data_IF_933563497917
#
_entry.id   IF_933563497917
#
_cell.length_a   1.000
_cell.length_b   1.000
_cell.length_c   1.000
_cell.angle_alpha   90.00
_cell.angle_beta   90.00
_cell.angle_gamma   90.00
#
_symmetry.space_group_name_H-M   'P 1'
#
loop_
_entity.id
_entity.type
_entity.pdbx_description
1 polymer ?
#
# COMPACT_ATOMS: atom_id res chain seq x y z
N UNK A 1 4.35 48.47 -23.48
CA UNK A 1 4.80 49.56 -22.39
C UNK A 1 4.96 48.99 -21.08
N UNK A 2 6.06 48.88 -20.35
CA UNK A 2 5.91 48.38 -18.65
C UNK A 2 5.82 49.13 -18.19
N UNK A 3 4.56 49.54 -17.02
CA UNK A 3 4.07 51.06 -16.22
C UNK A 3 4.55 50.96 -14.93
N UNK A 4 6.38 50.57 -15.03
CA UNK A 4 6.72 50.42 -14.10
C UNK A 4 7.06 51.78 -13.17
N UNK A 5 6.38 52.25 -12.09
CA UNK A 5 7.09 52.99 -11.12
C UNK A 5 5.96 54.76 -11.10
N UNK A 6 4.50 54.61 -11.56
CA UNK A 6 3.81 55.73 -11.20
C UNK A 6 4.03 56.26 -9.69
N UNK A 7 4.30 57.18 -8.85
CA UNK A 7 4.43 57.56 -7.84
C UNK A 7 3.27 57.97 -7.46
N UNK A 8 2.12 57.16 -6.74
CA UNK A 8 0.85 57.62 -6.69
C UNK A 8 0.82 58.94 -5.72
N UNK A 9 2.06 58.76 -4.49
CA UNK A 9 1.70 59.61 -3.56
C UNK A 9 1.77 60.97 -4.34
N UNK A 10 2.58 61.57 -5.04
CA UNK A 10 2.83 62.81 -5.77
C UNK A 10 1.93 63.21 -6.58
N UNK A 11 0.57 62.65 -6.54
CA UNK A 11 -0.50 62.52 -7.59
C UNK A 11 -1.76 63.82 -7.16
N UNK A 12 -1.64 64.73 -8.16
CA UNK A 12 -2.83 65.57 -7.63
C UNK A 12 -4.10 65.02 -7.82
N UNK A 13 -5.26 65.20 -7.00
CA UNK A 13 -6.75 64.93 -6.63
C UNK A 13 -7.17 64.40 -8.48
N UNK A 14 -7.56 65.46 -9.40
CA UNK A 14 -7.50 64.77 -10.76
C UNK A 14 -7.17 63.68 -11.44
N UNK A 15 -5.77 63.63 -10.75
CA UNK A 15 -4.86 62.75 -11.90
C UNK A 15 -5.56 61.22 -11.16
N UNK A 16 -5.80 61.08 -9.79
CA UNK A 16 -6.19 59.85 -9.07
C UNK A 16 -7.18 59.55 -9.37
N UNK A 17 -8.22 60.65 -9.92
CA UNK A 17 -9.76 60.30 -10.07
C UNK A 17 -9.38 59.88 -11.45
N UNK A 18 -8.89 60.46 -12.20
CA UNK A 18 -8.36 59.52 -14.03
C UNK A 18 -7.81 57.91 -14.08
N UNK A 19 -7.00 57.89 -13.17
CA UNK A 19 -6.01 56.46 -13.18
C UNK A 19 -7.65 55.37 -12.84
N UNK A 20 -8.16 56.14 -11.24
CA UNK A 20 -9.07 55.19 -10.51
C UNK A 20 -10.06 55.17 -12.03
N UNK A 21 -10.46 55.73 -13.04
CA UNK A 21 -11.71 55.58 -13.60
C UNK A 21 -10.75 54.43 -14.82
N UNK A 22 -9.83 54.82 -15.49
CA UNK A 22 -8.88 53.74 -16.24
C UNK A 22 -9.05 52.49 -15.52
N UNK A 23 -8.94 52.45 -14.60
CA UNK A 23 -8.71 50.79 -13.89
C UNK A 23 -9.89 50.29 -13.42
N UNK A 24 -11.44 51.07 -13.62
CA UNK A 24 -12.48 50.66 -13.20
C UNK A 24 -13.11 50.78 -11.79
N UNK A 25 -12.33 51.68 -11.41
CA UNK A 25 -12.57 52.04 -10.01
C UNK A 25 -13.47 53.31 -9.58
N UNK A 26 -13.94 53.26 -8.38
CA UNK A 26 -14.63 53.93 -8.33
C UNK A 26 -13.93 55.32 -7.95
N UNK A 27 -13.96 56.56 -8.66
CA UNK A 27 -13.13 57.73 -8.56
C UNK A 27 -14.17 58.76 -7.39
N UNK A 28 -14.50 58.49 -6.76
CA UNK A 28 -15.13 59.26 -5.60
C UNK A 28 -14.44 59.26 -4.17
N UNK A 29 -14.18 60.07 -3.52
CA UNK A 29 -13.79 60.36 -2.26
C UNK A 29 -12.45 61.15 -2.11
N UNK A 30 -11.92 61.34 -1.00
CA UNK A 30 -10.23 62.01 -1.20
C UNK A 30 -9.43 61.27 -1.43
N UNK A 31 -8.17 62.03 -1.63
CA UNK A 31 -7.09 61.43 -2.15
C UNK A 31 -6.12 59.95 -1.30
N UNK A 32 -6.69 60.19 -0.23
CA UNK A 32 -5.91 58.52 0.80
C UNK A 32 -6.56 57.72 -0.20
N UNK A 33 -8.40 58.14 -0.09
CA UNK A 33 -9.45 56.74 -0.73
C UNK A 33 -8.52 56.14 -1.73
N UNK A 34 -8.25 57.30 -2.51
CA UNK A 34 -8.25 56.74 -3.82
C UNK A 34 -6.88 56.22 -4.66
N UNK A 35 -5.78 56.36 -3.41
CA UNK A 35 -4.31 56.40 -3.70
C UNK A 35 -4.96 54.47 -3.34
N UNK A 36 -5.31 54.22 -1.85
CA UNK A 36 -5.62 52.86 -1.47
C UNK A 36 -6.40 51.88 -1.85
N UNK A 37 -7.19 52.68 -3.39
CA UNK A 37 -7.87 51.36 -3.95
C UNK A 37 -6.67 51.18 -5.26
N UNK A 38 -5.97 51.98 -5.61
CA UNK A 38 -4.95 51.80 -6.55
C UNK A 38 -4.22 51.11 -6.41
N UNK A 39 -3.60 50.89 -5.14
CA UNK A 39 -2.34 50.44 -4.66
C UNK A 39 -2.81 48.86 -4.66
N UNK A 40 -4.26 48.74 -4.09
CA UNK A 40 -5.00 47.27 -4.05
C UNK A 40 -5.03 46.52 -5.06
N UNK A 41 -5.58 47.86 -6.01
CA UNK A 41 -5.78 47.05 -7.60
C UNK A 41 -4.54 46.51 -8.49
N UNK A 42 -3.41 47.48 -7.88
CA UNK A 42 -2.11 47.24 -7.88
C UNK A 42 -1.01 45.94 -8.11
N UNK A 43 -1.56 45.40 -6.10
CA UNK A 43 -1.26 44.17 -5.74
C UNK A 43 -1.86 43.32 -6.14
N UNK A 44 -3.41 43.39 -6.59
CA UNK A 44 -3.97 42.54 -6.81
C UNK A 44 -3.92 41.92 -8.62
N UNK A 45 -3.37 42.66 -9.17
CA UNK A 45 -2.56 42.60 -10.56
C UNK A 45 -1.12 41.87 -10.33
N UNK A 46 -0.60 42.02 -9.61
CA UNK A 46 0.84 41.57 -9.35
C UNK A 46 0.74 40.08 -8.51
N UNK A 47 -0.28 40.01 -7.49
CA UNK A 47 -0.63 38.29 -7.27
C UNK A 47 -1.45 37.61 -8.22
N UNK A 48 -2.21 38.26 -9.53
CA UNK A 48 -2.47 37.25 -10.37
C UNK A 48 -1.16 37.09 -11.51
N UNK A 49 -0.48 37.88 -11.88
CA UNK A 49 0.66 37.73 -12.67
C UNK A 49 1.73 36.54 -11.67
N UNK A 50 1.49 36.57 -10.64
CA UNK A 50 3.28 35.68 -9.40
C UNK A 50 1.74 34.56 -9.36
N UNK A 51 0.56 33.94 -9.61
CA UNK A 51 -0.12 32.95 -9.54
C UNK A 51 -0.29 32.41 -10.47
N UNK A 52 -0.22 33.14 -12.37
CA UNK A 52 0.46 32.43 -13.59
C UNK A 52 1.59 32.37 -14.06
N UNK A 53 2.86 31.89 -12.50
CA UNK A 53 4.00 31.66 -12.97
C UNK A 53 4.22 30.73 -12.05
N UNK A 54 3.32 29.64 -11.58
CA UNK A 54 3.86 28.36 -10.62
C UNK A 54 4.62 27.62 -12.26
N UNK A 55 5.73 28.02 -12.20
CA UNK A 55 6.69 26.46 -13.25
C UNK A 55 6.02 25.20 -12.90
N UNK A 56 5.42 25.17 -14.29
CA UNK A 56 5.15 23.81 -14.01
C UNK A 56 6.14 22.66 -14.29
N UNK A 57 5.76 21.82 -13.38
CA UNK A 57 6.54 20.96 -12.92
C UNK A 57 6.75 19.67 -13.96
N UNK A 58 8.27 19.68 -14.37
CA UNK A 58 8.58 18.30 -15.85
C UNK A 58 7.86 16.96 -15.47
N UNK A 59 7.71 16.94 -13.95
CA UNK A 59 6.82 15.42 -14.16
C UNK A 59 4.96 15.82 -14.28
N UNK A 60 4.69 16.70 -13.83
CA UNK A 60 3.16 17.07 -14.16
C UNK A 60 2.65 16.37 -15.81
N UNK A 61 3.90 16.29 -17.01
CA UNK A 61 3.82 15.77 -18.45
C UNK A 61 3.95 13.93 -17.97
N UNK A 62 4.30 13.87 -16.70
CA UNK A 62 4.36 12.19 -17.14
C UNK A 62 3.42 11.34 -16.20
N UNK A 63 2.36 12.27 -16.21
CA UNK A 63 1.35 11.68 -14.80
C UNK A 63 0.41 10.67 -15.57
N UNK A 64 0.34 9.56 -15.38
CA UNK A 64 -0.51 8.57 -16.61
C UNK A 64 -2.41 8.83 -15.98
N UNK A 65 -3.32 8.99 -16.89
CA UNK A 65 -4.12 9.81 -17.29
C UNK A 65 -5.81 9.45 -16.16
N UNK A 66 -5.35 7.84 -16.14
CA UNK A 66 -6.12 6.87 -15.40
C UNK A 66 -5.96 7.15 -13.63
N UNK A 67 -4.63 7.25 -13.60
CA UNK A 67 -4.23 6.80 -12.16
C UNK A 67 -4.09 7.92 -11.44
N UNK A 68 -3.72 9.29 -12.22
CA UNK A 68 -3.47 10.71 -11.52
C UNK A 68 -2.22 10.67 -10.38
N UNK A 69 -1.30 9.66 -11.17
CA UNK A 69 -0.09 9.21 -10.76
C UNK A 69 1.06 9.21 -11.16
N UNK A 70 2.28 9.02 -10.79
CA UNK A 70 3.71 9.08 -11.48
C UNK A 70 3.37 6.99 -12.18
N UNK A 71 3.07 6.75 -13.41
CA UNK A 71 3.09 5.39 -13.83
C UNK A 71 4.46 4.28 -13.05
N UNK A 72 4.75 3.53 -12.14
CA UNK A 72 5.55 2.59 -12.04
C UNK A 72 6.10 1.54 -13.43
N UNK A 73 4.86 1.25 -14.14
CA UNK A 73 5.30 0.03 -15.31
C UNK A 73 4.50 0.60 -16.48
N UNK A 74 5.56 2.03 -16.90
CA UNK A 74 4.38 2.76 -17.88
C UNK A 74 4.65 1.83 -18.91
N UNK A 75 3.55 1.86 -20.34
CA UNK A 75 3.24 1.58 -21.42
C UNK A 75 2.45 2.75 -22.48
N UNK A 76 2.94 2.65 -23.42
CA UNK A 76 2.57 3.52 -24.81
C UNK A 76 0.89 2.16 -24.70
N UNK A 77 0.39 2.91 -25.10
CA UNK A 77 -0.80 2.18 -25.86
C UNK A 77 -1.61 2.84 -27.71
N UNK A 78 -1.99 2.23 -28.30
CA UNK A 78 -1.98 2.57 -29.60
C UNK A 78 -2.79 3.98 -30.20
N UNK A 79 -3.42 4.26 -28.46
CA UNK A 79 -3.95 6.32 -29.47
C UNK A 79 -2.86 6.99 -28.95
N UNK A 80 -1.30 6.61 -28.73
CA UNK A 80 -0.24 7.33 -28.18
C UNK A 80 -0.05 7.87 -27.31
N UNK A 81 -0.22 7.31 -26.22
CA UNK A 81 -0.44 7.70 -25.02
C UNK A 81 0.07 7.20 -23.81
N UNK A 82 0.23 7.28 -22.73
CA UNK A 82 1.18 6.47 -22.03
C UNK A 82 0.48 6.28 -20.77
N UNK A 83 0.18 5.10 -19.83
CA UNK A 83 -0.45 5.00 -19.03
C UNK A 83 0.23 4.08 -17.95
N UNK A 84 -0.42 3.49 -17.01
CA UNK A 84 0.72 2.67 -15.83
C UNK A 84 -0.32 1.37 -16.62
N UNK A 85 0.19 0.20 -16.81
CA UNK A 85 0.09 -0.82 -17.29
C UNK A 85 -0.91 -1.49 -16.39
N UNK A 86 -0.99 -1.95 -15.17
CA UNK A 86 -2.33 -2.15 -13.79
C UNK A 86 -3.40 -1.47 -14.56
N UNK A 87 -3.42 -0.19 -14.42
CA UNK A 87 -4.51 0.81 -14.56
C UNK A 87 -5.83 0.58 -16.44
N UNK A 88 -4.21 0.41 -17.05
CA UNK A 88 -5.10 0.59 -18.57
C UNK A 88 -5.40 -1.14 -18.80
N UNK A 89 -5.25 -1.87 -17.90
CA UNK A 89 -5.58 -3.56 -18.38
C UNK A 89 -6.64 -3.40 -17.37
N UNK A 90 -7.00 -2.75 -16.65
CA UNK A 90 -8.22 -2.91 -15.72
C UNK A 90 -9.38 -2.28 -16.45
N UNK A 91 -8.82 -1.19 -17.00
CA UNK A 91 -9.20 -0.36 -17.72
C UNK A 91 -10.43 -1.59 -19.01
N UNK A 92 -9.50 -2.04 -19.62
CA UNK A 92 -9.70 -3.42 -20.83
C UNK A 92 -10.83 -3.76 -20.56
N UNK A 93 -10.76 -4.87 -18.36
CA UNK A 93 -11.22 -5.74 -18.43
C UNK A 93 -12.80 -5.06 -18.18
N UNK A 94 -12.90 -4.11 -17.31
CA UNK A 94 -14.33 -3.27 -17.23
C UNK A 94 -14.88 -3.06 -18.37
N UNK A 95 -14.07 -2.71 -19.47
CA UNK A 95 -15.56 -2.87 -20.37
C UNK A 95 -15.31 -3.59 -21.65
N UNK A 96 -15.53 -4.85 -21.04
CA UNK A 96 -15.87 -6.20 -22.01
C UNK A 96 -15.06 -6.41 -23.28
N UNK A 97 -13.81 -6.03 -23.39
CA UNK A 97 -13.07 -6.09 -24.82
C UNK A 97 -13.11 -5.22 -25.65
N UNK A 98 -14.32 -3.96 -25.04
CA UNK A 98 -14.69 -2.71 -26.14
C UNK A 98 -13.40 -2.03 -26.09
N UNK A 99 -12.25 -2.19 -26.58
CA UNK A 99 -11.06 -1.68 -26.68
C UNK A 99 -10.70 -0.22 -26.82
N UNK A 100 -11.78 0.56 -25.61
CA UNK A 100 -11.48 2.28 -26.18
C UNK A 100 -10.78 3.09 -25.53
N UNK A 101 -10.09 4.11 -25.89
CA UNK A 101 -9.12 4.73 -25.17
C UNK A 101 -10.19 5.38 -24.11
N UNK A 102 -9.56 5.34 -22.87
CA UNK A 102 -10.20 5.68 -21.56
C UNK A 102 -9.93 7.36 -21.92
N UNK A 103 -9.61 8.07 -22.76
CA UNK A 103 -9.46 9.54 -22.29
C UNK A 103 -10.38 9.77 -23.98
N UNK A 104 -10.79 9.53 -24.95
CA UNK A 104 -11.08 9.89 -25.84
C UNK A 104 -12.36 8.97 -26.51
N UNK A 105 -12.86 8.14 -25.73
CA UNK A 105 -13.68 7.15 -26.00
C UNK A 105 -13.89 6.88 -27.59
N UNK A 106 -12.86 6.60 -28.43
CA UNK A 106 -12.55 6.12 -29.44
C UNK A 106 -12.00 4.54 -29.60
N UNK A 107 -12.24 3.84 -30.06
CA UNK A 107 -11.63 2.41 -30.83
C UNK A 107 -10.10 2.54 -30.89
N UNK A 108 -9.41 1.58 -29.94
CA UNK A 108 -8.12 1.37 -30.24
C UNK A 108 -7.49 -0.09 -30.01
N UNK A 109 -6.47 -0.42 -30.54
CA UNK A 109 -5.91 -1.94 -29.97
C UNK A 109 -5.50 -2.23 -28.51
N UNK A 110 -5.52 -3.61 -28.62
CA UNK A 110 -4.97 -3.82 -27.31
C UNK A 110 -3.55 -3.99 -26.81
N UNK A 111 -3.08 -3.32 -28.00
CA UNK A 111 -1.49 -3.87 -27.85
C UNK A 111 -0.51 -2.75 -26.85
N UNK A 112 -0.21 -2.80 -26.06
CA UNK A 112 1.06 -2.06 -24.84
C UNK A 112 2.58 -2.43 -24.85
N UNK A 113 2.74 -1.12 -25.33
CA UNK A 113 4.47 -1.08 -25.41
C UNK A 113 5.05 -0.67 -24.77
N UNK A 114 6.06 -1.25 -23.92
CA UNK A 114 6.76 -0.64 -22.85
C UNK A 114 7.39 0.49 -23.20
N UNK A 115 7.01 1.72 -22.22
CA UNK A 115 7.53 2.61 -21.93
C UNK A 115 9.10 3.70 -21.25
N UNK A 116 9.54 2.43 -22.00
CA UNK A 116 11.20 2.47 -21.09
C UNK A 116 11.89 4.26 -21.30
N UNK A 117 11.61 4.78 -22.01
CA UNK A 117 12.30 6.30 -21.94
C UNK A 117 11.23 7.04 -20.89
N UNK A 118 10.26 6.93 -20.66
CA UNK A 118 8.86 7.69 -19.47
C UNK A 118 9.96 7.08 -18.51
N UNK A 119 9.73 5.74 -17.80
CA UNK A 119 10.36 5.26 -16.93
C UNK A 119 11.69 6.01 -16.65
N UNK A 120 12.67 5.78 -17.82
CA UNK A 120 13.93 6.45 -17.73
C UNK A 120 13.70 7.67 -17.32
N UNK A 121 12.96 8.47 -17.63
CA UNK A 121 12.80 10.17 -17.31
C UNK A 121 12.17 10.48 -15.42
N UNK A 122 11.44 9.51 -15.62
CA UNK A 122 10.81 9.47 -13.87
C UNK A 122 11.69 9.25 -13.17
N UNK A 123 12.57 8.20 -13.54
CA UNK A 123 13.58 7.53 -12.50
C UNK A 123 15.10 8.69 -12.29
N UNK A 124 15.16 9.97 -13.33
CA UNK A 124 16.11 11.01 -13.19
C UNK A 124 15.79 12.13 -12.85
N UNK A 125 14.23 12.51 -12.83
CA UNK A 125 13.52 13.05 -12.09
C UNK A 125 13.71 13.08 -10.63
N UNK A 126 13.46 11.44 -10.01
CA UNK A 126 13.17 10.97 -8.98
C UNK A 126 14.77 11.34 -8.27
N UNK A 127 15.83 10.97 -8.72
CA UNK A 127 17.13 11.31 -8.90
C UNK A 127 17.40 12.20 -8.59
N UNK A 128 16.81 13.40 -9.33
CA UNK A 128 17.65 15.34 -9.44
C UNK A 128 16.83 15.88 -8.41
N UNK A 129 15.52 15.01 -7.56
CA UNK A 129 14.57 15.73 -6.43
C UNK A 129 13.74 16.58 -7.16
N UNK A 130 13.25 16.81 -8.84
CA UNK A 130 12.76 17.37 -9.52
C UNK A 130 11.19 17.07 -9.78
N UNK A 131 11.00 15.86 -8.97
CA UNK A 131 9.31 15.04 -8.59
C UNK A 131 9.05 15.94 -7.47
N UNK A 132 7.76 16.35 -7.14
CA UNK A 132 7.07 17.43 -5.88
C UNK A 132 7.08 15.55 -4.72
N UNK A 133 7.22 16.02 -3.65
CA UNK A 133 7.60 15.16 -2.37
C UNK A 133 6.14 13.81 -2.07
N UNK A 134 5.62 14.45 -2.43
CA UNK A 134 4.40 13.48 -2.02
C UNK A 134 3.98 12.37 -3.17
N UNK A 135 4.37 12.67 -4.37
CA UNK A 135 4.40 12.16 -6.03
C UNK A 135 5.25 11.49 -6.30
N UNK A 136 6.87 11.86 -5.41
CA UNK A 136 7.85 10.96 -5.18
C UNK A 136 7.41 9.58 -4.35
N UNK A 137 7.14 10.04 -3.24
CA UNK A 137 6.93 9.34 -2.21
C UNK A 137 6.35 8.23 -2.21
N UNK A 138 4.64 8.17 -2.93
CA UNK A 138 4.11 7.16 -3.86
C UNK A 138 4.51 6.74 -5.02
N UNK A 139 5.34 7.11 -5.80
CA UNK A 139 5.63 6.23 -6.63
C UNK A 139 7.06 5.30 -6.47
N UNK A 140 7.86 5.57 -5.52
CA UNK A 140 8.83 5.08 -4.61
C UNK A 140 8.34 4.10 -4.32
N UNK A 141 6.93 4.29 -3.30
CA UNK A 141 6.55 3.15 -2.28
C UNK A 141 6.04 1.63 -3.40
N UNK A 142 5.44 2.13 -4.56
CA UNK A 142 4.74 1.56 -5.28
C UNK A 142 6.12 0.64 -6.36
N UNK A 143 7.10 1.25 -6.12
CA UNK A 143 8.43 0.71 -6.72
C UNK A 143 8.73 -0.14 -6.17
N UNK A 144 9.21 0.44 -4.52
CA UNK A 144 9.44 -0.78 -3.63
C UNK A 144 8.87 -1.89 -3.06
N UNK A 145 7.52 -2.05 -3.58
CA UNK A 145 6.41 -2.81 -3.22
C UNK A 145 6.44 -3.83 -4.52
N UNK A 146 6.38 -3.44 -6.07
CA UNK A 146 6.48 -4.53 -7.00
C UNK A 146 7.87 -5.00 -6.63
N UNK A 147 9.20 -4.21 -6.79
CA UNK A 147 10.23 -5.28 -6.20
C UNK A 147 10.66 -6.37 -5.25
N UNK A 148 9.69 -6.10 -3.80
CA UNK A 148 9.39 -6.77 -2.77
C UNK A 148 8.90 -8.26 -3.42
N UNK A 149 7.52 -8.00 -4.25
CA UNK A 149 6.49 -8.42 -5.01
C UNK A 149 7.69 -9.56 -5.92
N UNK A 150 8.17 -9.14 -6.73
CA UNK A 150 9.17 -10.22 -7.83
C UNK A 150 10.40 -10.71 -6.91
N UNK A 151 11.23 -10.41 -6.10
CA UNK A 151 11.98 -11.22 -5.17
C UNK A 151 11.57 -12.14 -4.40
N UNK A 152 10.24 -12.03 -3.98
CA UNK A 152 9.30 -12.95 -2.94
C UNK A 152 9.09 -14.18 -4.40
N UNK A 153 8.28 -13.74 -5.13
CA UNK A 153 8.29 -14.79 -5.91
C UNK A 153 9.06 -15.37 -6.84
N UNK A 154 10.28 -14.94 -6.87
CA UNK A 154 12.00 -15.42 -7.46
C UNK A 154 12.27 -16.20 -6.77
N UNK A 155 12.26 -16.31 -5.24
CA UNK A 155 13.00 -17.05 -4.06
C UNK A 155 11.82 -17.78 -3.70
N UNK A 156 10.85 -18.18 -3.32
CA UNK A 156 9.34 -19.03 -3.51
C UNK A 156 9.32 -19.89 -4.66
N UNK A 157 9.29 -19.61 -5.82
CA UNK A 157 10.08 -20.44 -7.02
C UNK A 157 11.19 -21.08 -7.04
N UNK A 158 12.48 -20.21 -6.43
CA UNK A 158 13.29 -21.56 -6.03
C UNK A 158 13.24 -22.74 -4.95
N UNK A 159 12.50 -22.64 -3.99
CA UNK A 159 11.95 -23.31 -3.16
C UNK A 159 12.42 -22.97 -1.74
N UNK A 160 12.03 -21.77 -2.05
CA UNK A 160 12.96 -21.20 -0.64
C UNK A 160 11.16 -21.10 0.41
N UNK A 161 10.80 -22.06 1.62
CA UNK A 161 9.92 -21.98 2.12
C UNK A 161 9.49 -21.14 2.72
N UNK A 162 10.44 -20.18 3.43
CA UNK A 162 10.01 -19.10 4.27
C UNK A 162 9.28 -18.04 3.30
N UNK A 163 9.83 -17.66 2.19
CA UNK A 163 9.56 -16.75 0.56
C UNK A 163 8.09 -17.25 0.37
N UNK A 164 8.21 -18.66 0.18
CA UNK A 164 6.47 -19.04 -0.41
C UNK A 164 5.32 -18.57 1.20
N UNK A 165 5.94 -18.53 2.73
CA UNK A 165 4.84 -18.14 3.27
C UNK A 165 5.04 -16.75 3.46
N UNK A 166 5.62 -15.84 3.16
CA UNK A 166 5.61 -14.51 2.68
C UNK A 166 4.74 -14.34 1.72
N UNK A 167 4.69 -14.70 0.52
CA UNK A 167 3.93 -14.77 -0.34
C UNK A 167 2.26 -15.20 -0.39
N UNK A 168 2.62 -16.16 0.54
CA UNK A 168 0.90 -16.53 0.69
C UNK A 168 0.36 -15.85 2.26
N UNK A 169 1.02 -14.84 2.68
CA UNK A 169 0.72 -14.12 4.04
C UNK A 169 0.77 -12.90 2.80
N UNK A 170 1.04 -12.08 1.72
CA UNK A 170 0.63 -11.21 0.96
C UNK A 170 -0.49 -11.45 0.36
N UNK A 171 -0.48 -12.42 0.08
CA UNK A 171 -1.68 -12.57 -0.52
C UNK A 171 -3.31 -12.48 -0.03
N UNK A 172 -2.98 -12.77 1.53
CA UNK A 172 -4.40 -13.32 2.09
C UNK A 172 -4.38 -11.59 3.01
N UNK A 173 -3.49 -10.57 2.83
CA UNK A 173 -3.69 -9.66 3.77
C UNK A 173 -3.45 -8.12 2.34
N UNK A 174 -3.17 -8.66 1.61
CA UNK A 174 -2.96 -7.37 0.09
C UNK A 174 -1.98 -6.68 0.25
N UNK A 175 -0.78 -7.72 1.07
CA UNK A 175 0.51 -6.64 1.41
C UNK A 175 1.38 -7.20 0.24
N UNK A 176 2.73 -6.11 0.11
CA UNK A 176 4.11 -6.44 -0.63
C UNK A 176 3.58 -6.33 -2.13
N UNK A 177 2.48 -5.47 -2.19
CA UNK A 177 2.16 -5.91 -3.85
C UNK A 177 1.38 -6.38 -4.37
N UNK A 178 0.92 -7.44 -3.23
CA UNK A 178 0.08 -8.26 -3.72
C UNK A 178 -1.64 -8.03 -3.80
N UNK A 179 -2.33 -8.42 -4.52
CA UNK A 179 -3.66 -8.28 -4.30
C UNK A 179 -4.38 -9.28 -3.31
N UNK A 180 -5.50 -8.91 -2.33
CA UNK A 180 -5.97 -9.46 -1.97
C UNK A 180 -6.44 -10.81 -2.37
N UNK A 181 -6.03 -12.22 -2.33
CA UNK A 181 -6.94 -13.67 -3.28
C UNK A 181 -6.00 -14.61 -1.82
N UNK A 182 -7.15 -15.30 -1.01
CA UNK A 182 -7.36 -16.14 -0.16
C UNK A 182 -7.04 -17.45 -0.43
N UNK A 183 -7.36 -17.76 -1.89
CA UNK A 183 -7.44 -19.36 -2.25
C UNK A 183 -5.63 -19.33 -2.91
N UNK A 184 -5.11 -18.18 -3.89
CA UNK A 184 -3.92 -18.35 -4.03
C UNK A 184 -2.72 -17.98 -2.64
N UNK A 185 -3.38 -17.36 -1.39
CA UNK A 185 -3.23 -17.44 0.00
C UNK A 185 -2.85 -18.57 0.58
N UNK A 186 -3.51 -19.76 0.44
CA UNK A 186 -3.86 -20.94 0.42
C UNK A 186 -2.70 -22.07 0.22
N UNK A 187 -2.96 -21.61 -1.18
CA UNK A 187 -1.76 -22.81 -2.40
C UNK A 187 -0.33 -22.37 -2.11
N UNK A 188 0.12 -20.96 -1.99
CA UNK A 188 1.53 -21.17 -1.29
C UNK A 188 1.94 -21.23 0.19
N UNK A 189 0.74 -21.30 1.20
CA UNK A 189 0.95 -21.59 1.77
C UNK A 189 0.95 -23.41 2.77
N UNK A 190 0.37 -23.83 1.64
CA UNK A 190 0.80 -25.13 1.14
C UNK A 190 1.82 -25.86 0.90
N UNK A 191 2.32 -24.98 -0.30
CA UNK A 191 3.58 -25.07 -0.39
C UNK A 191 5.05 -25.03 0.48
N UNK A 192 4.85 -23.90 1.20
CA UNK A 192 5.44 -23.53 2.44
C UNK A 192 5.65 -24.59 3.41
N UNK A 193 4.07 -25.14 3.69
CA UNK A 193 3.94 -26.41 4.57
C UNK A 193 4.85 -27.50 4.02
N UNK A 194 4.39 -28.00 3.12
CA UNK A 194 5.63 -29.15 1.93
C UNK A 194 7.15 -28.57 1.72
N UNK A 195 7.40 -27.95 2.01
CA UNK A 195 8.83 -27.19 2.08
C UNK A 195 9.41 -27.16 3.42
N UNK A 196 8.41 -27.85 4.51
CA UNK A 196 9.01 -27.94 5.96
C UNK A 196 8.88 -26.25 6.74
N UNK A 197 8.77 -24.97 6.37
CA UNK A 197 8.40 -23.82 6.74
C UNK A 197 7.41 -24.16 7.90
N UNK A 198 7.92 -23.67 9.34
CA UNK A 198 7.08 -24.33 10.40
C UNK A 198 5.94 -22.69 10.50
N UNK A 199 6.42 -21.67 9.64
CA UNK A 199 5.52 -20.75 10.21
C UNK A 199 4.46 -20.90 8.81
N UNK A 200 4.58 -20.84 7.86
CA UNK A 200 3.53 -21.32 7.03
C UNK A 200 2.61 -22.33 7.52
N UNK A 201 3.13 -23.53 7.70
CA UNK A 201 2.45 -24.46 8.53
C UNK A 201 1.39 -24.10 10.08
N UNK A 202 1.81 -23.11 10.70
CA UNK A 202 1.27 -22.03 11.41
C UNK A 202 0.53 -21.17 11.10
N UNK A 203 0.59 -21.04 9.90
CA UNK A 203 -0.81 -19.69 9.27
C UNK A 203 -1.74 -20.87 8.47
N UNK A 204 -1.16 -22.10 7.65
CA UNK A 204 -2.64 -22.85 7.56
C UNK A 204 -3.49 -23.36 8.44
N UNK A 205 -2.87 -24.08 9.71
CA UNK A 205 -4.05 -24.30 10.75
C UNK A 205 -4.41 -22.68 11.10
N UNK A 206 -4.15 -21.53 11.24
CA UNK A 206 -4.82 -20.39 11.32
C UNK A 206 -6.07 -19.82 10.33
N UNK A 207 -5.51 -20.48 8.79
CA UNK A 207 -6.37 -19.90 8.38
C UNK A 207 -7.77 -21.04 8.22
N UNK A 208 -7.21 -22.54 8.22
CA UNK A 208 -8.62 -23.28 8.60
C UNK A 208 -9.24 -23.10 10.41
N UNK A 209 -8.47 -22.11 11.05
CA UNK A 209 -9.66 -22.24 12.35
C UNK A 209 -10.45 -21.26 11.58
N UNK A 210 -10.03 -20.15 11.02
CA UNK A 210 -10.93 -18.62 10.74
C UNK A 210 -11.68 -19.02 9.95
N UNK A 211 -11.41 -19.78 8.43
CA UNK A 211 -12.39 -19.99 7.61
C UNK A 211 -11.54 -19.22 6.32
N UNK A 212 -10.16 -18.58 6.35
CA UNK A 212 -9.44 -17.85 5.23
C UNK A 212 -9.44 -18.87 3.91
N UNK A 213 -10.07 -18.55 2.73
CA UNK A 213 -9.76 -19.23 1.54
C UNK A 213 -9.91 -20.44 1.49
N UNK A 214 -10.46 -21.04 2.68
CA UNK A 214 -10.49 -22.48 3.16
C UNK A 214 -12.04 -22.67 4.22
N UNK A 215 -12.64 -23.83 3.77
CA UNK A 215 -13.58 -23.71 4.65
C UNK A 215 -13.69 -24.47 6.60
N UNK A 216 -14.30 -23.44 7.22
CA UNK A 216 -13.93 -23.33 8.70
C UNK A 216 -13.66 -25.06 9.15
N UNK A 217 -12.20 -25.60 9.31
CA UNK A 217 -12.39 -26.82 10.23
C UNK A 217 -11.21 -26.96 11.45
N UNK A 218 -12.12 -26.98 12.81
CA UNK A 218 -11.13 -26.91 13.79
C UNK A 218 -10.30 -28.35 13.74
N UNK A 219 -10.49 -29.57 13.42
CA UNK A 219 -10.20 -30.79 13.26
C UNK A 219 -8.46 -30.25 12.23
N UNK A 220 -8.99 -29.74 11.31
CA UNK A 220 -7.96 -29.24 10.17
C UNK A 220 -6.67 -28.54 11.06
N UNK A 221 -7.36 -27.71 11.40
CA UNK A 221 -6.82 -26.34 12.59
C UNK A 221 -6.04 -26.87 13.60
N UNK A 222 -6.43 -27.80 14.44
CA UNK A 222 -5.29 -28.58 15.34
C UNK A 222 -4.77 -29.24 14.88
N UNK A 223 -4.62 -30.65 13.65
CA UNK A 223 -3.74 -31.35 13.01
C UNK A 223 -2.49 -30.19 12.98
N UNK A 224 -3.05 -29.00 11.90
CA UNK A 224 -1.41 -28.18 11.72
C UNK A 224 -0.75 -27.73 12.51
N UNK A 225 -1.34 -27.57 13.31
CA UNK A 225 -1.05 -27.20 15.22
C UNK A 225 0.37 -28.16 15.49
N UNK A 226 -0.46 -29.13 16.02
CA UNK A 226 0.17 -30.16 15.82
C UNK A 226 1.62 -30.77 15.50
N UNK A 227 1.50 -30.40 14.26
CA UNK A 227 2.36 -30.62 13.36
C UNK A 227 3.49 -29.60 13.16
N UNK A 228 3.31 -28.16 13.45
CA UNK A 228 3.81 -26.77 13.81
C UNK A 228 4.55 -27.12 14.78
N UNK A 229 4.11 -27.84 15.90
CA UNK A 229 4.50 -28.23 17.59
C UNK A 229 5.60 -28.96 17.61
N UNK A 230 5.45 -30.05 16.51
CA UNK A 230 6.21 -31.67 16.01
C UNK A 230 7.30 -30.51 15.44
N UNK A 231 7.25 -29.48 14.38
CA UNK A 231 8.70 -28.97 13.84
C UNK A 231 9.06 -27.80 14.60
N UNK A 232 8.85 -28.10 16.03
CA UNK A 232 9.53 -26.73 16.87
C UNK A 232 8.93 -25.72 17.21
N UNK A 233 7.67 -25.28 16.62
CA UNK A 233 7.07 -24.08 17.26
C UNK A 233 6.56 -24.13 18.51
N UNK A 234 7.05 -23.12 19.15
CA UNK A 234 6.68 -23.46 20.74
C UNK A 234 5.65 -22.19 21.03
N UNK A 235 4.81 -21.60 20.43
CA UNK A 235 3.63 -21.25 20.25
C UNK A 235 2.91 -22.31 20.06
N UNK A 236 2.91 -23.02 19.22
CA UNK A 236 2.26 -24.20 18.86
C UNK A 236 1.75 -25.47 19.63
N UNK A 237 3.08 -25.68 20.28
CA UNK A 237 3.40 -26.81 20.98
C UNK A 237 2.48 -26.34 22.30
N UNK A 238 2.45 -25.01 22.97
CA UNK A 238 1.54 -24.60 24.07
C UNK A 238 0.36 -24.60 23.53
N UNK A 239 -0.03 -24.26 22.03
CA UNK A 239 -1.73 -24.44 21.88
C UNK A 239 -2.20 -25.73 21.54
N UNK A 240 -1.23 -26.47 21.13
CA UNK A 240 -1.68 -28.35 20.97
C UNK A 240 -2.22 -28.89 22.48
N UNK A 241 -0.81 -28.83 23.31
CA UNK A 241 -1.05 -29.05 24.98
C UNK A 241 -2.51 -28.32 25.73
N UNK A 242 -2.71 -27.16 25.54
CA UNK A 242 -3.64 -26.51 26.00
C UNK A 242 -5.09 -27.33 25.49
N UNK A 243 -5.00 -27.30 24.16
CA UNK A 243 -5.73 -28.09 23.60
C UNK A 243 -6.04 -29.45 24.09
N UNK A 244 -4.80 -30.08 24.16
CA UNK A 244 -5.50 -31.76 24.80
C UNK A 244 -5.65 -31.25 26.69
N UNK A 245 -5.00 -30.88 27.05
CA UNK A 245 -5.60 -30.72 28.36
C UNK A 245 -6.91 -30.46 28.40
N UNK A 246 -7.58 -29.37 27.76
CA UNK A 246 -8.73 -28.85 28.06
C UNK A 246 -9.84 -29.63 26.77
N UNK A 247 -9.61 -30.53 26.05
CA UNK A 247 -10.60 -31.02 25.33
C UNK A 247 -11.33 -30.35 24.10
N UNK A 248 -10.40 -29.15 23.73
CA UNK A 248 -10.52 -28.37 22.92
C UNK A 248 -10.62 -28.69 21.38
N UNK A 249 -11.29 -28.06 20.35
CA UNK A 249 -11.13 -28.17 18.84
C UNK A 249 -11.91 -29.64 18.38
N UNK A 250 -12.00 -30.57 19.34
CA UNK A 250 -12.68 -31.71 19.10
C UNK A 250 -11.87 -32.96 19.41
N UNK A 251 -10.76 -32.37 20.18
CA UNK A 251 -9.45 -33.57 20.72
C UNK A 251 -9.72 -34.07 21.92
N UNK A 252 -9.60 -35.02 22.27
CA UNK A 252 -9.65 -35.78 23.34
C UNK A 252 -9.04 -35.42 24.17
N UNK A 253 -9.52 -35.09 25.89
CA UNK A 253 -8.44 -34.80 27.01
C UNK A 253 -7.48 -36.19 27.00
N UNK A 254 -6.46 -35.53 27.05
CA UNK A 254 -5.39 -36.61 27.32
C UNK A 254 -3.99 -35.54 28.02
N UNK A 255 -3.69 -35.82 29.42
CA UNK A 255 -2.95 -34.86 30.48
C UNK A 255 -1.94 -35.26 30.15
N UNK A 256 -1.28 -36.63 30.12
CA UNK A 256 -0.16 -37.00 29.86
C UNK A 256 0.40 -36.60 28.62
N UNK A 257 -0.06 -36.32 27.43
CA UNK A 257 0.30 -35.32 26.46
C UNK A 257 0.56 -34.25 26.34
N UNK A 258 -0.74 -33.74 27.14
CA UNK A 258 -0.32 -32.07 27.37
C UNK A 258 0.61 -32.35 27.82
N UNK A 259 0.70 -32.38 29.09
CA UNK A 259 1.96 -32.33 29.77
C UNK A 259 3.65 -32.10 29.38
N UNK A 260 3.99 -33.43 28.22
CA UNK A 260 4.66 -33.24 27.45
C UNK A 260 4.62 -32.17 26.50
N UNK A 261 3.59 -31.53 25.60
CA UNK A 261 4.09 -31.04 24.85
C UNK A 261 4.13 -29.60 25.72
N UNK A 262 3.28 -29.35 26.88
CA UNK A 262 3.72 -27.46 27.44
C UNK A 262 4.83 -27.72 28.15
N UNK A 263 5.26 -28.88 28.62
CA UNK A 263 6.54 -29.15 29.07
C UNK A 263 7.74 -28.53 28.01
N UNK A 264 7.78 -29.24 26.62
CA UNK A 264 8.27 -28.81 25.32
C UNK A 264 8.72 -26.86 24.91
N UNK A 265 7.09 -26.30 25.42
CA UNK A 265 6.79 -25.49 25.30
C UNK A 265 7.35 -24.25 26.50
N UNK A 266 7.38 -25.00 27.53
CA UNK A 266 7.93 -23.86 28.37
C UNK A 266 9.81 -23.58 28.83
N UNK A 267 10.39 -24.52 28.00
CA UNK A 267 11.87 -24.86 27.59
C UNK A 267 12.15 -23.80 26.34
N UNK A 268 11.14 -23.48 25.57
CA UNK A 268 10.88 -23.05 24.39
C UNK A 268 12.28 -21.50 24.56
N UNK A 269 11.88 -21.11 23.56
CA UNK A 269 12.73 -19.77 23.53
C UNK A 269 11.52 -18.21 23.46
N UNK A 270 10.11 -18.76 22.94
CA UNK A 270 9.09 -17.74 22.92
C UNK A 270 8.83 -17.61 24.43
N UNK A 271 8.99 -16.21 25.08
CA UNK A 271 8.75 -15.94 26.32
C UNK A 271 7.16 -16.09 26.62
N UNK A 272 6.18 -15.72 25.78
CA UNK A 272 4.85 -15.83 25.90
C UNK A 272 4.42 -17.37 26.13
N UNK A 273 5.07 -17.99 25.04
CA UNK A 273 4.52 -19.27 25.20
C UNK A 273 5.01 -20.29 26.67
N UNK A 274 6.38 -19.58 27.17
CA UNK A 274 6.87 -20.37 28.35
C UNK A 274 5.73 -20.17 29.62
N UNK A 275 5.80 -18.67 29.76
CA UNK A 275 4.85 -18.15 30.75
C UNK A 275 3.49 -19.15 30.73
N UNK A 276 2.64 -18.78 29.57
CA UNK A 276 0.95 -19.73 29.90
C UNK A 276 1.34 -21.33 29.73
N UNK A 277 2.82 -22.04 29.14
CA UNK A 277 2.64 -23.19 29.41
C UNK A 277 2.65 -23.67 31.13
N UNK A 278 4.02 -22.45 31.91
CA UNK A 278 3.98 -22.84 33.06
C UNK A 278 2.91 -22.73 34.09
N UNK A 279 2.32 -21.72 33.74
CA UNK A 279 1.11 -21.35 34.44
C UNK A 279 -0.13 -22.34 33.97
N UNK A 280 -0.41 -23.21 32.79
CA UNK A 280 -1.02 -24.17 32.53
C UNK A 280 -0.80 -25.60 33.51
N UNK A 281 0.79 -25.54 33.25
CA UNK A 281 1.65 -26.63 34.09
C UNK A 281 1.17 -26.74 35.77
N UNK A 282 1.22 -25.42 36.50
CA UNK A 282 0.61 -25.85 37.71
C UNK A 282 -0.57 -25.71 38.09
N UNK A 283 -1.83 -25.53 37.42
CA UNK A 283 -3.09 -25.84 37.02
C UNK A 283 -3.00 -27.49 37.01
N UNK A 284 -2.55 -28.09 35.79
CA UNK A 284 -2.70 -29.21 35.91
C UNK A 284 -2.14 -30.22 37.05
N UNK A 285 -1.04 -29.66 37.45
CA UNK A 285 -0.18 -30.73 38.73
C UNK A 285 -0.94 -29.91 39.23
N UNK A 286 -1.74 -29.46 40.14
CA UNK A 286 -2.52 -29.27 41.34
C UNK A 286 -3.59 -29.72 41.32
N UNK A 287 -4.15 -30.12 39.69
CA UNK A 287 -5.44 -31.18 39.92
C UNK A 287 -4.98 -32.33 39.63
N UNK A 288 -4.00 -32.77 39.61
CA UNK A 288 -3.52 -33.90 39.69
C UNK A 288 -3.26 -34.69 41.51
N UNK A 289 -2.47 -33.28 42.15
CA UNK A 289 -2.49 -33.64 43.25
C UNK A 289 -3.81 -33.48 44.14
N UNK A 290 -4.99 -33.44 44.08
CA UNK A 290 -6.53 -33.17 44.32
C UNK A 290 -6.99 -34.78 43.92
N UNK A 291 -6.72 -35.23 43.36
CA UNK A 291 -7.61 -36.56 42.87
C UNK A 291 -7.33 -37.68 43.75
#
# INVERSE_FOLDING_TARGET
MSATGKNLDNMSYRQLQKECRKAGLLAKGNTAALRKRLHKAMDSKETQVTAKRQRKCPADDLICPITLELPWDPVMAEDGRIYDRPAIEEHFLQHCGDLKSPITGQGMGKKLLPAIQHRNIIEALFESGDIPSDLAYKWNLKVQQQRKMEELLRLAESGDGMSMCEVGVGYLMGKFGFDEDEKLAIQWLKKAHEAGDVYGTVMLGKCYLSGHGVPKCTKKAIMYTSMAAGQGSDLAAFSFGKALADGEFGVSVDEAEAIFWLEKAARGICEDAKEYAQDKLKELRARNNNE
#
